data_IF_653853019835
#
_entry.id   IF_653853019835
#
_cell.length_a   1.000
_cell.length_b   1.000
_cell.length_c   1.000
_cell.angle_alpha   90.00
_cell.angle_beta   90.00
_cell.angle_gamma   90.00
#
_symmetry.space_group_name_H-M   'P 1'
#
loop_
_entity.id
_entity.type
_entity.pdbx_description
1 polymer ?
#
# COMPACT_ATOMS: atom_id res chain seq x y z
N UNK A 1 -24.54 47.86 -34.28
CA UNK A 1 -24.73 46.74 -32.51
C UNK A 1 -23.62 46.78 -31.71
N UNK A 2 -23.84 47.49 -30.36
CA UNK A 2 -22.73 47.45 -29.50
C UNK A 2 -22.79 46.27 -28.34
N UNK A 3 -21.43 45.89 -27.74
CA UNK A 3 -21.43 45.42 -26.49
C UNK A 3 -22.12 43.81 -26.20
N UNK A 4 -20.73 43.14 -25.66
CA UNK A 4 -20.77 42.59 -24.41
C UNK A 4 -19.24 42.42 -24.37
N UNK A 5 -18.24 43.02 -22.75
CA UNK A 5 -17.51 42.60 -22.53
C UNK A 5 -17.65 41.69 -21.10
N UNK A 6 -17.13 40.85 -21.18
CA UNK A 6 -16.69 40.02 -20.03
C UNK A 6 -15.32 39.33 -19.70
N UNK A 7 -15.33 40.46 -19.31
CA UNK A 7 -13.85 40.12 -18.37
C UNK A 7 -14.40 39.35 -17.19
N UNK A 8 -13.47 38.25 -17.09
CA UNK A 8 -13.83 37.17 -15.93
C UNK A 8 -11.96 37.31 -15.54
N UNK A 9 -11.87 37.76 -14.64
CA UNK A 9 -10.73 37.91 -14.22
C UNK A 9 -10.30 36.17 -13.29
N UNK A 10 -8.31 36.21 -13.82
CA UNK A 10 -8.07 35.00 -12.34
C UNK A 10 -7.95 35.53 -11.39
N UNK A 11 -8.71 34.54 -10.49
CA UNK A 11 -8.68 34.61 -9.22
C UNK A 11 -7.05 34.60 -8.88
N UNK A 12 -6.53 35.03 -7.70
CA UNK A 12 -4.81 35.34 -7.42
C UNK A 12 -5.39 33.87 -6.74
N UNK A 13 -4.36 33.05 -6.96
CA UNK A 13 -4.19 32.14 -6.30
C UNK A 13 -3.22 32.26 -4.65
N UNK A 14 -3.02 32.99 -4.03
CA UNK A 14 -1.96 33.13 -3.01
C UNK A 14 -1.13 32.10 -3.19
N UNK A 15 -0.08 31.47 -3.37
CA UNK A 15 1.04 30.67 -3.25
C UNK A 15 1.48 31.16 -2.23
N UNK A 16 1.30 30.17 -0.67
CA UNK A 16 1.78 30.33 0.32
C UNK A 16 3.39 30.38 0.30
N UNK A 17 4.12 31.16 0.59
CA UNK A 17 5.39 30.95 0.68
C UNK A 17 6.14 29.91 1.76
N UNK A 18 6.91 29.00 1.45
CA UNK A 18 7.28 28.17 2.01
C UNK A 18 8.96 28.28 2.07
N UNK A 19 9.94 28.66 2.52
CA UNK A 19 11.26 29.22 2.01
C UNK A 19 12.32 28.03 1.62
N UNK A 20 12.90 28.30 0.46
CA UNK A 20 13.89 27.61 -0.19
C UNK A 20 15.15 27.55 1.19
N UNK A 21 14.93 26.93 2.04
CA UNK A 21 16.76 26.44 2.63
C UNK A 21 16.90 25.24 1.66
N UNK A 22 17.99 25.30 0.94
CA UNK A 22 18.59 24.30 0.31
C UNK A 22 19.53 23.97 1.41
N UNK A 23 18.97 22.87 2.01
CA UNK A 23 19.85 21.79 2.59
C UNK A 23 20.46 20.94 1.42
N UNK A 24 21.26 20.88 1.08
CA UNK A 24 22.53 20.08 0.77
C UNK A 24 22.27 19.11 1.55
N UNK A 25 21.58 17.53 0.68
CA UNK A 25 21.52 16.29 1.06
C UNK A 25 22.86 15.89 0.52
N UNK A 26 23.86 15.62 1.72
CA UNK A 26 25.54 15.28 1.72
C UNK A 26 24.61 14.33 2.29
N UNK A 27 24.68 13.19 0.89
CA UNK A 27 25.10 11.74 1.01
C UNK A 27 25.82 11.27 2.31
N UNK A 28 25.45 11.29 3.86
CA UNK A 28 26.11 10.14 4.35
C UNK A 28 25.69 9.08 4.09
N UNK A 29 26.79 8.42 3.44
CA UNK A 29 27.02 6.95 3.41
C UNK A 29 27.44 6.54 4.58
N UNK A 30 26.64 5.94 5.44
CA UNK A 30 26.55 5.37 6.74
C UNK A 30 27.40 4.32 6.36
N UNK A 31 28.59 3.81 6.24
CA UNK A 31 29.10 3.21 6.33
C UNK A 31 28.54 1.93 7.68
N UNK A 32 27.81 1.40 7.62
CA UNK A 32 27.27 -0.01 8.24
C UNK A 32 28.50 -1.21 7.89
N UNK A 33 29.05 -0.69 9.10
CA UNK A 33 30.23 -2.39 8.41
C UNK A 33 29.75 -3.82 8.49
N UNK A 34 30.06 -4.28 7.79
CA UNK A 34 29.18 -5.89 7.22
C UNK A 34 30.00 -6.33 8.48
N UNK A 35 28.80 -6.94 9.83
CA UNK A 35 28.94 -7.31 10.64
C UNK A 35 28.77 -9.10 10.38
N UNK A 36 29.63 -9.70 10.52
CA UNK A 36 30.02 -11.45 10.23
C UNK A 36 29.12 -12.62 10.09
N UNK A 37 29.17 -13.43 8.87
CA UNK A 37 28.42 -14.55 8.55
C UNK A 37 28.48 -15.56 9.60
N UNK A 38 27.95 -15.11 10.82
CA UNK A 38 27.37 -16.51 11.77
C UNK A 38 26.09 -16.42 11.75
N UNK A 39 25.47 -17.58 11.72
CA UNK A 39 24.62 -17.93 12.38
C UNK A 39 23.02 -17.78 11.72
N UNK A 40 23.68 -17.65 9.70
CA UNK A 40 22.44 -17.90 9.03
C UNK A 40 21.61 -19.60 10.04
N UNK A 41 21.06 -19.26 10.70
CA UNK A 41 20.07 -20.65 11.19
C UNK A 41 19.25 -20.48 9.70
N UNK A 42 18.92 -21.34 9.39
CA UNK A 42 17.55 -21.56 7.96
C UNK A 42 16.51 -21.39 8.62
N UNK A 43 16.39 -20.36 9.35
CA UNK A 43 15.22 -19.40 10.04
C UNK A 43 14.14 -18.78 9.46
N UNK A 44 13.32 -19.55 8.31
CA UNK A 44 12.04 -19.53 7.69
C UNK A 44 12.19 -18.19 6.96
N UNK A 45 12.64 -18.91 6.10
CA UNK A 45 13.23 -17.77 4.66
C UNK A 45 11.50 -16.99 4.85
N UNK A 46 11.70 -15.51 5.03
CA UNK A 46 10.04 -14.37 5.24
C UNK A 46 9.28 -14.83 4.27
N UNK A 47 8.34 -16.07 4.36
CA UNK A 47 7.83 -16.51 3.42
C UNK A 47 6.57 -15.22 3.00
N UNK A 48 6.76 -14.39 1.64
CA UNK A 48 5.52 -13.26 1.08
C UNK A 48 3.88 -14.59 1.49
N UNK A 49 3.55 -14.00 2.13
CA UNK A 49 1.87 -14.16 2.45
C UNK A 49 1.77 -14.00 1.07
N UNK A 50 0.75 -14.78 0.37
CA UNK A 50 -0.02 -15.06 -0.61
C UNK A 50 -1.25 -15.66 -0.29
N UNK A 51 -1.62 -16.23 0.86
CA UNK A 51 -2.83 -17.12 0.83
C UNK A 51 -4.20 -16.43 1.30
N UNK A 52 -5.13 -16.61 0.76
CA UNK A 52 -6.16 -16.07 1.23
C UNK A 52 -6.73 -15.50 2.50
N UNK A 53 -6.41 -16.87 3.18
CA UNK A 53 -6.30 -17.38 4.89
C UNK A 53 -5.04 -15.83 5.51
N UNK A 54 -4.42 -15.58 5.23
CA UNK A 54 -3.28 -14.72 5.55
C UNK A 54 -3.49 -13.69 4.89
N UNK A 55 -4.07 -13.28 3.94
CA UNK A 55 -4.55 -11.73 3.07
C UNK A 55 -5.59 -11.37 3.63
N UNK A 56 -7.02 -11.63 3.61
CA UNK A 56 -7.96 -11.38 4.20
C UNK A 56 -7.87 -10.84 5.72
N UNK A 57 -7.40 -11.38 6.88
CA UNK A 57 -7.75 -10.93 8.16
C UNK A 57 -6.61 -9.74 8.06
N UNK A 58 -5.43 -9.58 7.42
CA UNK A 58 -4.74 -8.98 7.48
C UNK A 58 -4.83 -7.19 6.74
N UNK A 59 -5.81 -7.19 5.81
CA UNK A 59 -6.50 -6.05 4.86
C UNK A 59 -7.38 -6.05 6.32
N UNK A 60 -8.32 -6.43 6.30
CA UNK A 60 -9.44 -6.20 7.66
C UNK A 60 -9.39 -5.33 8.60
N UNK A 61 -7.60 -6.02 9.46
CA UNK A 61 -7.38 -5.34 10.29
C UNK A 61 -6.93 -3.50 9.72
N UNK A 62 -6.03 -3.23 8.58
CA UNK A 62 -6.00 -2.36 8.28
C UNK A 62 -7.17 -1.19 7.66
N UNK A 63 -7.94 -1.66 7.05
CA UNK A 63 -9.54 -1.13 7.09
C UNK A 63 -9.99 -0.63 8.70
N UNK A 64 -9.89 -1.59 9.57
CA UNK A 64 -10.50 -1.14 10.91
C UNK A 64 -9.42 0.04 11.40
N UNK A 65 -8.08 -0.12 11.48
CA UNK A 65 -7.26 0.95 11.82
C UNK A 65 -7.26 2.57 11.14
N UNK A 66 -7.83 2.60 10.09
CA UNK A 66 -7.94 3.46 8.95
C UNK A 66 -9.29 4.17 9.71
N UNK A 67 -10.28 3.33 9.58
CA UNK A 67 -11.34 4.42 10.46
C UNK A 67 -11.03 5.14 11.61
N UNK A 68 -10.14 4.92 12.17
CA UNK A 68 -9.47 5.76 13.72
C UNK A 68 -8.40 6.74 12.86
N UNK A 69 -7.86 6.61 12.28
CA UNK A 69 -6.22 7.39 12.08
C UNK A 69 -6.68 8.56 10.54
N UNK A 70 -7.55 7.93 9.89
CA UNK A 70 -7.85 8.43 8.66
C UNK A 70 -6.96 8.31 7.37
N UNK A 71 -5.73 8.60 7.55
CA UNK A 71 -4.88 7.94 6.15
C UNK A 71 -4.30 6.57 6.40
N UNK A 72 -3.93 5.95 4.94
CA UNK A 72 -3.67 5.05 4.95
C UNK A 72 -2.48 4.65 5.31
N UNK A 73 -1.52 5.47 5.01
CA UNK A 73 -0.49 5.64 5.60
C UNK A 73 0.12 5.08 7.23
N UNK A 74 -0.44 5.72 7.86
CA UNK A 74 -0.63 5.74 9.41
C UNK A 74 -0.96 4.17 9.84
N UNK A 75 -1.84 3.96 9.42
CA UNK A 75 -2.84 2.70 9.39
C UNK A 75 -1.71 1.62 9.44
N UNK A 76 -1.07 1.55 7.82
CA UNK A 76 0.18 0.72 7.21
C UNK A 76 1.05 0.35 8.30
N UNK A 77 1.18 1.33 9.05
CA UNK A 77 2.80 1.76 10.03
C UNK A 77 2.19 0.91 11.36
N UNK A 78 0.97 1.46 11.93
CA UNK A 78 0.52 0.72 13.10
C UNK A 78 0.29 -0.86 12.81
N UNK A 79 0.22 -1.59 12.05
CA UNK A 79 -0.49 -2.85 11.38
C UNK A 79 1.26 -3.46 11.19
N UNK A 80 2.26 -2.82 11.20
CA UNK A 80 3.67 -2.95 10.77
C UNK A 80 3.43 -4.04 8.76
N UNK A 81 2.89 -3.69 8.08
CA UNK A 81 2.63 -3.97 6.74
C UNK A 81 2.90 -2.62 6.02
N UNK A 82 3.81 -3.16 4.55
CA UNK A 82 4.02 -2.55 3.46
C UNK A 82 2.91 -2.53 2.76
N UNK A 83 2.77 -1.09 2.17
CA UNK A 83 2.05 -0.61 1.41
C UNK A 83 1.42 -1.48 0.25
N UNK A 84 3.39 -1.58 -0.79
CA UNK A 84 3.37 -2.73 -1.33
C UNK A 84 2.57 -3.88 -1.44
N UNK A 85 2.46 -4.39 -0.17
CA UNK A 85 2.05 -5.70 0.05
C UNK A 85 0.53 -5.75 0.20
N UNK A 86 0.03 -4.84 0.90
CA UNK A 86 -1.52 -4.22 0.75
C UNK A 86 -2.29 -4.36 -0.60
N UNK A 87 -1.34 -3.20 -1.49
CA UNK A 87 -1.87 -3.21 -3.17
C UNK A 87 -1.47 -4.67 -3.43
N UNK A 88 -1.18 -5.16 -3.49
CA UNK A 88 -0.74 -6.55 -4.39
C UNK A 88 -1.40 -7.43 -3.70
N UNK A 89 -2.16 -7.66 -2.54
CA UNK A 89 -3.26 -8.40 -2.12
C UNK A 89 -4.20 -8.09 -1.98
N UNK A 90 -4.49 -6.83 -2.07
CA UNK A 90 -6.22 -6.19 -2.26
C UNK A 90 -7.06 -6.86 -3.26
N UNK A 91 -6.62 -7.11 -4.61
CA UNK A 91 -8.17 -7.48 -5.33
C UNK A 91 -8.39 -8.97 -4.59
N UNK A 92 -7.57 -9.78 -3.91
CA UNK A 92 -8.06 -10.98 -3.85
C UNK A 92 -8.83 -11.01 -2.46
N UNK A 93 -8.38 -9.89 -1.51
CA UNK A 93 -9.10 -9.81 -0.38
C UNK A 93 -10.33 -8.88 -0.42
N UNK A 94 -10.36 -8.12 -1.48
CA UNK A 94 -11.62 -7.18 -2.11
C UNK A 94 -12.84 -8.34 -2.64
N UNK A 95 -12.30 -9.20 -3.34
CA UNK A 95 -13.04 -10.47 -4.00
C UNK A 95 -14.24 -10.95 -3.21
N UNK A 96 -12.88 -11.79 -2.12
CA UNK A 96 -13.77 -12.53 -0.84
C UNK A 96 -14.85 -11.95 0.12
N UNK A 97 -14.23 -10.71 0.34
CA UNK A 97 -15.16 -9.51 1.11
C UNK A 97 -16.51 -9.20 0.48
N UNK A 98 -16.58 -9.02 -0.80
CA UNK A 98 -17.63 -8.48 -1.79
C UNK A 98 -18.28 -9.62 -2.32
N UNK A 99 -17.59 -10.61 -2.82
CA UNK A 99 -18.59 -11.85 -3.41
C UNK A 99 -17.33 -13.15 -3.07
N UNK A 100 -18.18 -13.46 -1.13
CA UNK A 100 -17.50 -14.98 -1.45
C UNK A 100 -17.47 -16.00 -2.50
N UNK A 101 -18.87 -16.03 -2.90
CA UNK A 101 -19.47 -17.27 -4.01
C UNK A 101 -18.60 -17.48 -4.88
N UNK A 102 -18.46 -16.14 -5.49
CA UNK A 102 -17.19 -15.87 -6.75
C UNK A 102 -15.80 -16.47 -6.28
N UNK A 103 -15.54 -16.34 -5.18
CA UNK A 103 -14.25 -16.06 -4.80
C UNK A 103 -14.06 -17.89 -4.90
N UNK A 104 -15.02 -18.62 -3.90
CA UNK A 104 -14.71 -19.82 -3.66
C UNK A 104 -14.88 -20.69 -5.21
N UNK A 105 -15.64 -20.40 -5.95
CA UNK A 105 -15.92 -21.09 -7.65
C UNK A 105 -14.25 -20.51 -7.97
N UNK A 106 -13.38 -19.57 -8.03
CA UNK A 106 -12.47 -19.45 -8.36
C UNK A 106 -10.72 -20.31 -8.10
N UNK A 107 -11.12 -21.01 -6.61
CA UNK A 107 -10.02 -21.85 -5.98
C UNK A 107 -10.06 -22.77 -7.05
N UNK A 108 -8.39 -22.73 -7.31
CA UNK A 108 -8.03 -24.09 -8.26
C UNK A 108 -8.35 -25.28 -7.38
N UNK A 109 -9.27 -26.39 -8.19
CA UNK A 109 -9.08 -27.70 -8.00
C UNK A 109 -8.43 -28.43 -8.37
N UNK A 110 -7.36 -29.32 -8.16
CA UNK A 110 -6.24 -29.83 -8.68
C UNK A 110 -7.11 -31.41 -9.18
N UNK A 111 -8.44 -31.53 -8.24
CA UNK A 111 -8.95 -33.01 -9.17
C UNK A 111 -9.48 -32.70 -10.54
N UNK A 112 -10.36 -30.83 -10.47
CA UNK A 112 -11.01 -30.99 -12.01
C UNK A 112 -10.63 -30.22 -12.92
N UNK A 113 -9.03 -29.55 -12.36
CA UNK A 113 -8.23 -28.73 -13.40
C UNK A 113 -7.49 -29.01 -14.17
N UNK A 114 -7.09 -30.91 -14.02
CA UNK A 114 -6.33 -31.71 -14.48
C UNK A 114 -6.85 -32.42 -15.61
N UNK A 115 -8.30 -32.12 -15.80
CA UNK A 115 -9.32 -32.83 -16.58
C UNK A 115 -9.15 -31.96 -17.82
N UNK A 116 -9.25 -30.90 -18.09
CA UNK A 116 -9.00 -29.97 -19.26
C UNK A 116 -8.23 -30.08 -20.05
#
# INVERSE_FOLDING_TARGET
MSEDDTSQSPADLSDSSDSDVVIPKKKQCSTRNPASPDAAVPGRAHMRVKGPAAVVPRYKKVLKIFGHVRTMSEAFKINNVDRGTIKMTAPIAELKIVDPDTFETLKFDPAIDNLL
#
